data_IF_031287358754
#
_entry.id   IF_031287358754
#
_cell.length_a   1.000
_cell.length_b   1.000
_cell.length_c   1.000
_cell.angle_alpha   90.00
_cell.angle_beta   90.00
_cell.angle_gamma   90.00
#
_symmetry.space_group_name_H-M   'P 1'
#
loop_
_entity.id
_entity.type
_entity.pdbx_description
1 polymer ?
#
# COMPACT_ATOMS: atom_id res chain seq x y z
N UNK A 1 6.43 21.98 2.82
CA UNK A 1 6.01 20.90 3.37
C UNK A 1 5.21 20.07 2.46
N UNK A 2 5.29 18.68 2.10
CA UNK A 2 4.29 18.27 1.83
C UNK A 2 2.98 18.03 2.38
N UNK A 3 1.94 18.13 1.66
CA UNK A 3 0.39 18.32 2.10
C UNK A 3 -0.21 17.04 1.99
N UNK A 4 -0.86 16.72 3.42
CA UNK A 4 -1.26 15.40 3.48
C UNK A 4 -2.83 15.05 2.68
N UNK A 5 -3.35 15.50 1.89
CA UNK A 5 -4.53 15.82 0.85
C UNK A 5 -3.86 15.42 -0.82
N UNK A 6 -2.32 15.53 -0.62
CA UNK A 6 -1.80 15.02 -1.99
C UNK A 6 -2.61 13.38 -2.42
N UNK A 7 -2.63 13.28 -3.10
CA UNK A 7 -3.63 12.03 -4.05
C UNK A 7 -3.50 11.73 -5.31
N UNK A 8 -3.47 10.42 -5.23
CA UNK A 8 -3.03 10.08 -6.92
C UNK A 8 -4.60 10.46 -7.90
N UNK A 9 -5.16 10.57 -7.56
CA UNK A 9 -7.35 11.09 -8.12
C UNK A 9 -6.99 12.31 -8.68
N UNK A 10 -6.23 13.12 -8.29
CA UNK A 10 -6.06 14.49 -8.92
C UNK A 10 -4.84 14.56 -9.51
N UNK A 11 -3.59 14.04 -9.37
CA UNK A 11 -2.61 14.15 -9.72
C UNK A 11 -2.36 12.84 -11.44
N UNK A 12 -2.59 12.04 -11.18
CA UNK A 12 -2.46 10.59 -12.31
C UNK A 12 -3.70 10.06 -12.50
N UNK A 13 -4.66 10.78 -13.39
CA UNK A 13 -5.89 10.57 -13.34
C UNK A 13 -5.74 8.82 -14.30
N UNK A 14 -4.61 8.46 -15.29
CA UNK A 14 -4.66 7.01 -15.82
C UNK A 14 -4.35 6.19 -14.98
N UNK A 15 -3.62 6.45 -13.75
CA UNK A 15 -3.10 5.48 -12.79
C UNK A 15 -4.20 4.90 -12.13
N UNK A 16 -4.90 6.43 -11.64
CA UNK A 16 -5.88 6.21 -10.64
C UNK A 16 -7.04 5.51 -11.43
N UNK A 17 -7.43 5.38 -12.31
CA UNK A 17 -8.71 4.92 -13.38
C UNK A 17 -8.11 3.31 -13.68
N UNK A 18 -7.08 2.75 -13.82
CA UNK A 18 -6.24 1.47 -13.30
C UNK A 18 -6.33 1.09 -12.02
N UNK A 19 -6.86 1.58 -11.40
CA UNK A 19 -6.32 1.15 -9.94
C UNK A 19 -7.75 0.89 -9.27
N UNK A 20 -8.88 1.74 -9.99
CA UNK A 20 -10.53 1.94 -9.24
C UNK A 20 -10.94 0.45 -10.56
N UNK A 21 -10.80 0.28 -11.46
CA UNK A 21 -10.86 -0.91 -12.21
C UNK A 21 -10.75 -2.25 -11.57
N UNK A 22 -9.16 -2.29 -10.93
CA UNK A 22 -8.77 -3.33 -10.96
C UNK A 22 -9.89 -3.55 -9.51
N UNK A 23 -10.05 -2.88 -8.70
CA UNK A 23 -10.65 -2.95 -7.24
C UNK A 23 -12.31 -3.31 -7.59
N UNK A 24 -13.07 -2.54 -8.95
CA UNK A 24 -14.01 -3.57 -9.48
C UNK A 24 -13.99 -4.67 -9.78
N UNK A 25 -12.51 -4.97 -10.61
CA UNK A 25 -12.79 -6.53 -11.14
C UNK A 25 -12.74 -7.55 -9.97
N UNK A 26 -11.67 -7.08 -8.78
CA UNK A 26 -12.12 -7.94 -7.93
C UNK A 26 -13.02 -8.52 -6.74
N UNK A 27 -14.23 -7.52 -6.95
CA UNK A 27 -15.37 -7.71 -6.36
C UNK A 27 -16.39 -8.22 -7.30
N UNK A 28 -15.95 -8.33 -8.87
CA UNK A 28 -17.00 -9.08 -9.60
C UNK A 28 -16.63 -10.38 -10.36
N UNK A 29 -15.27 -10.84 -9.59
CA UNK A 29 -14.44 -11.98 -9.90
C UNK A 29 -14.72 -12.95 -8.95
N UNK A 30 -15.22 -14.30 -9.19
CA UNK A 30 -15.16 -15.73 -8.17
C UNK A 30 -13.44 -15.91 -8.00
N UNK A 31 -12.69 -15.44 -7.34
CA UNK A 31 -11.24 -15.60 -7.27
C UNK A 31 -10.76 -17.19 -6.86
N UNK A 32 -10.77 -18.33 -7.62
CA UNK A 32 -10.48 -19.37 -7.21
C UNK A 32 -9.52 -19.51 -7.39
N UNK A 33 -8.11 -19.24 -7.37
CA UNK A 33 -6.71 -19.46 -7.34
C UNK A 33 -6.08 -19.61 -6.00
N UNK A 34 -5.76 -20.93 -5.64
CA UNK A 34 -5.82 -21.67 -4.56
C UNK A 34 -4.57 -20.91 -3.41
N UNK A 35 -3.63 -19.90 -4.22
CA UNK A 35 -2.61 -19.35 -3.36
C UNK A 35 -2.83 -17.87 -3.07
N UNK A 36 -4.02 -17.14 -3.35
CA UNK A 36 -4.69 -16.15 -3.71
C UNK A 36 -5.69 -15.82 -2.42
N UNK A 37 -5.64 -14.66 -1.70
CA UNK A 37 -6.47 -14.38 -0.45
C UNK A 37 -6.72 -12.61 -1.08
N UNK A 38 -7.65 -12.28 0.23
CA UNK A 38 -8.10 -10.82 0.20
C UNK A 38 -7.37 -10.77 1.63
N UNK A 39 -6.52 -9.51 2.10
CA UNK A 39 -6.41 -9.40 3.14
C UNK A 39 -6.65 -8.13 3.90
N UNK A 40 -7.04 -8.11 5.31
CA UNK A 40 -7.94 -7.12 5.55
C UNK A 40 -7.77 -5.81 5.57
N UNK A 41 -8.36 -4.54 5.76
CA UNK A 41 -8.26 -3.24 5.37
C UNK A 41 -7.21 -2.66 6.02
N UNK A 42 -6.74 -3.55 7.53
CA UNK A 42 -6.33 -3.42 8.74
C UNK A 42 -4.63 -3.42 7.92
N UNK A 43 -4.57 -4.66 6.77
CA UNK A 43 -2.84 -4.65 6.46
C UNK A 43 -2.40 -3.42 5.75
N UNK A 44 -3.47 -3.13 4.85
CA UNK A 44 -3.44 -2.03 3.65
C UNK A 44 -3.10 -1.09 4.44
N UNK A 45 -3.74 -0.52 5.31
CA UNK A 45 -3.32 0.95 6.37
C UNK A 45 -1.34 0.83 7.05
N UNK A 46 -1.50 -0.85 7.88
CA UNK A 46 -0.22 -0.51 7.61
C UNK A 46 0.92 -0.39 6.56
N UNK A 47 0.91 -0.71 5.56
CA UNK A 47 1.66 -0.39 4.11
C UNK A 47 1.42 0.87 3.58
N UNK A 48 0.93 1.50 4.08
CA UNK A 48 0.43 2.69 3.82
C UNK A 48 1.05 3.55 4.55
N UNK A 49 1.65 3.12 5.80
CA UNK A 49 2.09 4.66 6.74
C UNK A 49 3.73 4.89 6.83
N UNK A 50 3.81 6.32 7.21
CA UNK A 50 5.11 6.58 7.38
C UNK A 50 6.25 5.61 7.63
N UNK A 51 6.12 3.92 7.71
CA UNK A 51 7.44 3.11 8.14
C UNK A 51 8.14 3.35 6.89
N UNK A 52 7.78 3.12 5.62
CA UNK A 52 8.52 3.31 4.20
C UNK A 52 9.53 4.58 4.47
N UNK A 53 9.25 5.18 5.23
CA UNK A 53 10.46 6.53 4.95
C UNK A 53 11.59 5.98 5.70
N UNK A 54 11.70 4.95 6.96
CA UNK A 54 12.48 4.30 7.89
C UNK A 54 13.67 3.31 7.05
N UNK A 55 14.91 3.70 6.86
CA UNK A 55 15.79 2.66 7.09
C UNK A 55 16.34 2.04 8.53
N UNK A 56 16.19 0.74 8.55
CA UNK A 56 16.23 0.11 9.60
C UNK A 56 17.03 -1.25 9.46
N UNK A 57 18.61 -1.00 8.85
CA UNK A 57 19.44 -2.63 8.79
C UNK A 57 19.58 -2.46 9.91
N UNK A 58 19.75 -4.07 10.47
CA UNK A 58 20.49 -5.04 11.28
C UNK A 58 18.78 -5.29 11.96
N UNK A 59 19.06 -6.30 13.33
CA UNK A 59 17.45 -6.44 14.37
C UNK A 59 17.12 -5.42 15.08
N UNK A 60 16.20 -5.98 15.68
CA UNK A 60 15.64 -5.22 16.76
C UNK A 60 16.90 -4.83 17.82
N UNK A 61 16.85 -3.46 18.42
CA UNK A 61 18.12 -3.23 19.43
C UNK A 61 19.85 -3.48 19.02
N UNK A 62 19.74 -4.05 17.78
CA UNK A 62 21.08 -4.00 16.95
C UNK A 62 21.12 -3.24 15.53
N UNK A 63 20.56 -1.77 15.31
CA UNK A 63 21.01 -1.75 14.40
C UNK A 63 21.71 -0.72 13.78
N UNK A 64 22.15 -0.94 12.56
CA UNK A 64 23.67 0.11 12.06
C UNK A 64 23.46 1.06 11.77
N UNK A 65 22.32 2.06 11.47
CA UNK A 65 21.89 3.54 11.80
C UNK A 65 21.19 3.66 12.75
N UNK A 66 21.26 4.77 13.20
CA UNK A 66 20.06 5.71 14.10
C UNK A 66 18.94 6.29 14.01
N UNK A 67 18.49 6.57 15.05
CA UNK A 67 16.98 7.45 14.99
C UNK A 67 16.13 6.43 15.53
#
# INVERSE_FOLDING_TARGET
MLKREMNIADYDAELWQAMEQEKVRQEEHIELIASENYTSPRVLQALGSQLTNKSAVGEAARRVGGG
#
